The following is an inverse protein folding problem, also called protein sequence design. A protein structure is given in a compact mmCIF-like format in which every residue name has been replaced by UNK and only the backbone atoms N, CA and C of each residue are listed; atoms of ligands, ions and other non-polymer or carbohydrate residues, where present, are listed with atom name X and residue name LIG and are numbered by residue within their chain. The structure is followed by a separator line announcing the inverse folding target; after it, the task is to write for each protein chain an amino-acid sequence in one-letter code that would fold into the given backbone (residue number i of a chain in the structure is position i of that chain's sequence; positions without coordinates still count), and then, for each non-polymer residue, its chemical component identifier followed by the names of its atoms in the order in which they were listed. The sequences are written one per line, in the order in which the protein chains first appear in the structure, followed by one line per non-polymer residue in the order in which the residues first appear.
data_IF_793876132427
#
_entry.id   IF_793876132427
#
_cell.length_a   1.000
_cell.length_b   1.000
_cell.length_c   1.000
_cell.angle_alpha   90.00
_cell.angle_beta   90.00
_cell.angle_gamma   90.00
#
_symmetry.space_group_name_H-M   'P 1'
#
loop_
_entity.id
_entity.type
_entity.pdbx_description
1 polymer ?
#
# COMPACT_ATOMS: atom_id res chain seq x y z
N UNK A 1 -3.09 0.65 -10.61
CA UNK A 1 -2.76 1.41 -9.39
C UNK A 1 -1.75 1.68 -8.93
N UNK A 2 -0.72 0.86 -9.21
CA UNK A 2 0.65 1.54 -8.72
C UNK A 2 1.01 2.40 -9.27
N UNK A 3 0.65 3.26 -9.57
CA UNK A 3 1.02 4.47 -10.48
C UNK A 3 0.85 5.63 -9.53
N UNK A 4 -0.16 5.59 -8.95
CA UNK A 4 -0.71 6.59 -7.73
C UNK A 4 -0.33 6.73 -6.56
N UNK A 5 0.51 5.41 -6.37
CA UNK A 5 0.96 5.37 -5.10
C UNK A 5 0.12 5.10 -3.62
N UNK A 6 -1.06 5.07 -4.11
CA UNK A 6 -1.95 5.15 -2.62
C UNK A 6 -2.64 3.40 -2.59
N UNK A 7 -2.59 3.20 -1.47
CA UNK A 7 -2.74 2.11 -0.56
C UNK A 7 -4.28 1.75 -1.06
N UNK A 8 -4.59 0.08 -1.34
CA UNK A 8 -6.04 -0.14 -1.79
C UNK A 8 -6.23 -1.15 -1.10
N UNK A 9 -7.40 -1.08 -0.37
CA UNK A 9 -7.96 -2.38 0.35
C UNK A 9 -9.31 -3.11 -0.55
N UNK A 10 -9.26 -3.74 -0.87
CA UNK A 10 -10.11 -4.44 -1.95
C UNK A 10 -11.21 -5.29 -0.72
N UNK A 11 -12.95 -4.94 -0.97
CA UNK A 11 -13.48 -5.83 0.34
C UNK A 11 -13.98 -6.83 -1.01
N UNK A 12 -14.15 -8.11 -0.86
CA UNK A 12 -14.84 -9.10 -1.61
C UNK A 12 -15.69 -9.54 -0.80
N UNK A 13 -17.44 -8.58 -1.54
CA UNK A 13 -18.35 -9.08 -0.64
C UNK A 13 -18.79 -10.42 -1.41
N UNK A 14 -19.75 -11.70 -1.17
CA UNK A 14 -20.20 -12.92 -1.77
C UNK A 14 -19.20 -13.11 -3.31
N UNK A 15 -18.13 -13.05 -2.94
CA UNK A 15 -17.29 -13.35 -4.50
C UNK A 15 -15.98 -13.70 -4.29
N UNK A 16 -15.59 -14.70 -4.62
CA UNK A 16 -14.22 -14.66 -4.49
C UNK A 16 -12.95 -14.06 -5.25
N UNK A 17 -11.52 -13.24 -4.71
CA UNK A 17 -11.00 -12.84 -5.69
C UNK A 17 -11.07 -13.45 -7.19
N UNK A 18 -10.82 -14.43 -7.16
CA UNK A 18 -10.55 -15.32 -8.76
C UNK A 18 -11.77 -15.48 -9.43
N UNK A 19 -12.79 -14.87 -9.27
CA UNK A 19 -14.15 -15.25 -9.74
C UNK A 19 -14.86 -13.92 -10.13
N UNK A 20 -13.50 -12.84 -10.02
CA UNK A 20 -13.72 -11.66 -10.50
C UNK A 20 -13.10 -11.34 -12.34
N UNK A 21 -14.56 -10.59 -12.39
CA UNK A 21 -14.42 -10.78 -14.14
C UNK A 21 -15.32 -9.56 -14.62
N UNK A 22 -14.95 -8.87 -16.03
CA UNK A 22 -16.15 -7.83 -16.42
C UNK A 22 -17.11 -8.58 -16.48
N UNK A 23 -18.38 -8.36 -16.36
CA UNK A 23 -19.43 -8.60 -17.32
C UNK A 23 -20.07 -7.48 -18.14
N UNK A 24 -19.91 -7.87 -19.09
CA UNK A 24 -19.94 -6.89 -19.97
C UNK A 24 -21.51 -6.86 -20.48
N UNK A 25 -22.70 -6.55 -19.71
CA UNK A 25 -23.98 -6.16 -19.64
C UNK A 25 -24.64 -5.14 -20.96
N UNK A 26 -23.59 -4.42 -21.06
CA UNK A 26 -23.90 -3.40 -22.41
C UNK A 26 -23.01 -3.42 -23.22
N UNK A 27 -23.49 -3.53 -24.50
CA UNK A 27 -22.92 -3.66 -25.48
C UNK A 27 -22.16 -1.92 -26.38
N UNK A 28 -22.59 -1.28 -25.87
CA UNK A 28 -21.91 0.66 -25.85
C UNK A 28 -20.65 0.04 -25.05
N UNK A 29 -20.38 -0.21 -23.92
CA UNK A 29 -18.82 -0.43 -23.44
C UNK A 29 -18.19 -0.33 -24.81
N UNK A 30 -17.15 0.35 -24.78
CA UNK A 30 -15.79 0.63 -25.65
C UNK A 30 -14.51 -0.88 -25.55
N UNK A 31 -14.24 -1.46 -25.98
CA UNK A 31 -13.22 -2.42 -26.09
C UNK A 31 -12.25 -2.20 -25.05
N UNK A 32 -11.38 -0.74 -25.38
CA UNK A 32 -10.43 -0.68 -24.60
C UNK A 32 -11.07 -0.31 -23.04
N UNK A 33 -12.04 0.19 -23.05
CA UNK A 33 -12.51 0.20 -21.64
C UNK A 33 -12.74 -1.26 -20.69
N UNK A 34 -13.52 -2.23 -21.45
CA UNK A 34 -13.29 -3.54 -21.27
C UNK A 34 -11.89 -3.91 -20.80
N UNK A 35 -10.46 -3.12 -21.10
CA UNK A 35 -9.53 -4.10 -21.34
C UNK A 35 -8.88 -3.44 -19.97
N UNK A 36 -9.14 -2.28 -19.53
CA UNK A 36 -8.82 -1.45 -18.69
C UNK A 36 -9.21 -1.59 -17.11
N UNK A 37 -10.78 -2.27 -17.21
CA UNK A 37 -11.32 -2.80 -16.48
C UNK A 37 -10.87 -4.45 -16.09
N UNK A 38 -10.36 -4.75 -17.36
CA UNK A 38 -9.56 -6.55 -16.85
C UNK A 38 -8.55 -5.89 -16.02
N UNK A 39 -7.49 -5.47 -16.50
CA UNK A 39 -6.43 -4.79 -16.09
C UNK A 39 -6.33 -4.61 -14.50
N UNK A 40 -7.53 -3.79 -14.06
CA UNK A 40 -7.77 -3.59 -12.74
C UNK A 40 -7.88 -4.58 -12.61
N UNK A 41 -9.13 -5.48 -12.60
CA UNK A 41 -9.76 -6.68 -11.75
C UNK A 41 -8.42 -7.22 -11.23
N UNK A 42 -7.47 -7.37 -12.54
CA UNK A 42 -6.81 -8.45 -12.22
C UNK A 42 -5.36 -7.91 -11.40
N UNK A 43 -5.02 -6.67 -11.53
CA UNK A 43 -4.46 -5.85 -9.93
C UNK A 43 -5.10 -6.65 -9.08
N UNK A 44 -6.50 -6.35 -8.51
CA UNK A 44 -7.68 -6.50 -7.45
C UNK A 44 -7.44 -7.94 -6.91
N UNK A 45 -7.37 -8.75 -8.10
CA UNK A 45 -7.41 -10.53 -7.34
C UNK A 45 -5.73 -10.66 -6.69
N UNK A 46 -4.96 -10.48 -7.07
CA UNK A 46 -4.10 -10.09 -6.31
C UNK A 46 -3.62 -9.41 -4.82
N UNK A 47 -3.97 -8.47 -4.77
CA UNK A 47 -4.21 -7.24 -3.74
C UNK A 47 -5.05 -8.13 -2.49
N UNK A 48 -4.18 -8.03 -1.69
CA UNK A 48 -4.44 -8.39 -0.09
C UNK A 48 -5.94 -7.75 0.32
N UNK A 49 -7.09 -8.51 0.72
CA UNK A 49 -8.29 -7.72 0.97
C UNK A 49 -8.89 -7.99 1.58
N UNK A 50 -10.51 -7.69 2.50
CA UNK A 50 -11.41 -8.03 3.32
C UNK A 50 -12.38 -8.76 2.65
N UNK A 51 -11.93 -10.22 2.96
CA UNK A 51 -13.54 -11.13 2.59
C UNK A 51 -14.74 -11.31 3.41
N UNK A 52 -15.66 -10.73 3.01
CA UNK A 52 -16.89 -10.59 3.22
C UNK A 52 -18.04 -11.73 3.17
N UNK A 53 -19.26 -12.28 3.60
CA UNK A 53 -20.32 -12.77 3.74
C UNK A 53 -21.27 -11.99 3.88
N UNK A 54 -22.57 -11.51 3.00
CA UNK A 54 -23.33 -10.63 3.75
C UNK A 54 -24.77 -11.36 4.27
N UNK A 55 -24.43 -13.14 3.97
CA UNK A 55 -25.48 -13.67 4.56
C UNK A 55 -25.50 -14.35 5.74
N UNK A 56 -24.21 -14.53 6.08
CA UNK A 56 -23.69 -15.16 7.57
C UNK A 56 -22.79 -14.21 8.22
N UNK A 57 -22.15 -12.88 8.00
CA UNK A 57 -21.07 -11.88 8.20
C UNK A 57 -21.70 -11.16 9.06
N UNK A 58 -21.08 -10.46 9.83
CA UNK A 58 -21.33 -9.56 11.15
C UNK A 58 -20.59 -7.93 10.13
N UNK A 59 -21.75 -6.83 9.82
CA UNK A 59 -21.25 -5.87 9.17
C UNK A 59 -20.03 -4.79 9.94
N UNK A 60 -20.40 -4.72 11.58
CA UNK A 60 -20.12 -4.25 12.46
C UNK A 60 -18.16 -4.80 12.55
N UNK A 61 -18.02 -6.28 11.87
CA UNK A 61 -16.48 -6.50 11.82
C UNK A 61 -16.01 -6.16 10.87
N UNK A 62 -16.76 -6.46 9.93
CA UNK A 62 -15.94 -5.65 8.43
C UNK A 62 -15.61 -4.07 8.87
N UNK A 63 -17.03 -3.22 9.46
CA UNK A 63 -16.22 -1.78 9.46
C UNK A 63 -15.14 -1.78 10.56
N UNK A 64 -14.81 -2.49 11.05
CA UNK A 64 -13.93 -2.55 12.21
C UNK A 64 -12.56 -3.01 11.75
N UNK A 65 -12.46 -3.79 10.89
CA UNK A 65 -11.85 -5.11 10.65
C UNK A 65 -10.65 -3.66 9.52
N UNK A 66 -11.84 -3.18 8.40
CA UNK A 66 -11.37 -2.14 7.69
C UNK A 66 -10.83 -0.65 8.38
N UNK A 67 -11.42 -0.03 9.56
CA UNK A 67 -10.80 0.90 10.24
C UNK A 67 -9.57 0.64 11.00
N UNK A 68 -8.90 -0.83 11.36
CA UNK A 68 -7.75 -1.02 12.16
C UNK A 68 -7.15 -0.90 10.74
N UNK A 69 -7.19 -1.79 9.31
CA UNK A 69 -6.42 -1.28 8.50
C UNK A 69 -5.89 -0.02 7.98
N UNK A 70 -7.17 0.67 7.90
CA UNK A 70 -6.65 2.30 7.77
C UNK A 70 -5.76 2.73 8.50
N UNK A 71 -5.80 2.49 9.75
CA UNK A 71 -5.12 3.17 10.84
C UNK A 71 -3.84 2.77 11.03
N UNK A 72 -3.45 1.25 10.36
CA UNK A 72 -2.17 1.08 10.53
C UNK A 72 -1.45 1.48 9.39
N UNK A 73 -2.32 1.58 7.98
CA UNK A 73 -2.16 2.02 6.78
C UNK A 73 -1.22 3.82 6.75
N UNK A 74 -2.12 4.19 7.92
CA UNK A 74 -1.46 5.98 8.07
C UNK A 74 -0.08 6.03 8.92
N UNK A 75 0.02 5.31 10.13
CA UNK A 75 0.95 4.96 10.77
C UNK A 75 2.06 4.46 10.04
N UNK A 76 2.26 3.35 9.20
CA UNK A 76 3.19 3.11 8.34
C UNK A 76 3.65 4.31 7.33
N UNK A 77 2.74 4.78 6.76
CA UNK A 77 3.04 5.89 5.63
C UNK A 77 3.53 7.08 6.31
N UNK A 78 3.13 7.40 7.58
CA UNK A 78 4.10 8.16 8.38
C UNK A 78 5.06 7.96 8.85
N UNK A 79 5.33 6.75 9.11
CA UNK A 79 7.06 6.17 9.38
C UNK A 79 7.37 6.20 8.27
N UNK A 80 7.33 5.93 6.71
CA UNK A 80 7.70 5.90 5.58
C UNK A 80 7.90 6.99 5.20
N UNK A 81 7.60 8.02 5.33
CA UNK A 81 7.90 9.46 5.15
C UNK A 81 9.36 9.98 6.34
N UNK A 82 8.68 9.67 7.41
CA UNK A 82 10.03 10.17 8.26
C UNK A 82 11.20 9.58 7.50
N UNK A 83 11.53 8.17 7.47
CA UNK A 83 12.32 7.70 7.30
C UNK A 83 13.01 8.21 5.87
N UNK A 84 11.81 8.65 5.15
CA UNK A 84 12.90 9.25 3.42
C UNK A 84 13.71 10.40 3.93
N UNK A 85 13.09 11.48 5.11
CA UNK A 85 13.62 12.30 5.55
C UNK A 85 14.86 12.57 6.38
N UNK A 86 15.54 10.93 6.93
CA UNK A 86 16.41 11.08 7.97
C UNK A 86 18.04 10.47 7.28
N UNK A 87 18.18 10.76 6.10
CA UNK A 87 19.37 10.67 5.16
C UNK A 87 20.36 11.59 5.41
N UNK A 88 20.14 12.82 5.83
CA UNK A 88 21.21 14.08 5.68
C UNK A 88 21.94 14.27 7.02
N UNK A 89 21.53 14.01 8.24
CA UNK A 89 21.94 14.11 9.57
C UNK A 89 22.75 13.06 9.93
N UNK A 90 22.82 11.87 9.49
CA UNK A 90 23.68 10.94 9.69
C UNK A 90 25.39 11.03 8.99
N UNK A 91 25.12 11.31 7.68
CA UNK A 91 26.35 11.46 6.76
C UNK A 91 26.68 12.60 7.65
N UNK A 92 26.63 13.60 7.93
CA UNK A 92 27.59 15.08 8.57
C UNK A 92 27.75 14.67 9.98
N UNK A 93 26.93 13.49 11.05
CA UNK A 93 27.72 13.02 12.30
C UNK A 93 28.87 12.12 11.76
N UNK A 94 28.37 10.95 11.08
CA UNK A 94 29.83 10.12 10.64
C UNK A 94 31.05 10.93 10.24
N UNK A 95 30.62 11.86 9.08
CA UNK A 95 32.23 12.77 8.85
C UNK A 95 32.37 13.66 9.47
N UNK A 96 32.01 14.25 10.22
CA UNK A 96 32.34 15.46 11.21
C UNK A 96 33.52 14.20 12.39
N UNK A 97 32.41 13.31 12.95
CA UNK A 97 33.12 12.15 14.09
C UNK A 97 34.89 11.88 13.21
N UNK A 98 34.76 11.56 12.08
CA UNK A 98 35.57 10.68 11.42
C UNK A 98 36.41 11.68 11.13
N UNK A 99 36.85 13.08 10.86
CA UNK A 99 37.41 14.21 10.76
C UNK A 99 37.97 14.26 12.07
N UNK A 100 37.41 14.45 13.03
CA UNK A 100 38.05 14.75 14.70
C UNK A 100 39.19 13.94 14.73
N UNK A 101 38.80 12.50 14.54
CA UNK A 101 40.06 11.59 14.86
C UNK A 101 41.17 11.57 13.45
N UNK A 102 41.36 12.29 12.72
CA UNK A 102 42.11 12.31 11.91
C UNK A 102 43.18 13.39 12.31
N UNK A 103 42.36 14.74 13.35
CA UNK A 103 43.16 15.93 13.64
C UNK A 103 44.33 15.68 15.39
N UNK A 104 44.54 14.33 15.51
CA UNK A 104 44.82 14.24 16.83
C UNK A 104 46.40 13.33 15.88
N UNK A 105 47.55 14.54 16.50
CA UNK A 105 48.69 14.84 16.02
C UNK A 105 49.79 13.93 16.76
N UNK A 106 49.67 13.37 18.19
CA UNK A 106 50.42 12.86 19.23
C UNK A 106 49.37 11.48 19.65
N UNK A 107 50.04 10.78 19.43
CA UNK A 107 50.58 9.66 20.06
C UNK A 107 51.78 8.91 19.78
N UNK A 108 53.32 9.27 20.18
CA UNK A 108 54.35 8.97 19.83
C UNK A 108 55.33 9.30 21.16
#
# INVERSE_FOLDING_TARGET
MMELKKKVIPIFCDIKPSELKVVQADRRIPSEEVERFNLALEEAKYTVGLAFDSQNGNWSDVVKNAVDIVIESLIEGEEEEERMLQPASNHFSYTHRALMQLQDPHTL
#
